data_IF_727726512063
#
_entry.id   IF_727726512063
#
_cell.length_a   1.000
_cell.length_b   1.000
_cell.length_c   1.000
_cell.angle_alpha   90.00
_cell.angle_beta   90.00
_cell.angle_gamma   90.00
#
_symmetry.space_group_name_H-M   'P 1'
#
loop_
_entity.id
_entity.type
_entity.pdbx_description
1 polymer ?
#
# COMPACT_ATOMS: atom_id res chain seq x y z
N UNK A 1 0.85 -9.70 16.11
CA UNK A 1 0.62 -10.92 14.76
C UNK A 1 1.91 -11.37 13.47
N UNK A 2 2.63 -9.84 13.16
CA UNK A 2 3.58 -10.55 12.16
C UNK A 2 4.56 -11.09 12.82
N UNK A 3 5.02 -11.02 14.09
CA UNK A 3 6.20 -10.96 14.72
C UNK A 3 6.17 -13.04 15.24
N UNK A 4 4.45 -13.40 15.21
CA UNK A 4 3.99 -14.51 16.02
C UNK A 4 4.31 -15.12 15.11
N UNK A 5 3.78 -14.90 13.29
CA UNK A 5 3.89 -15.27 12.29
C UNK A 5 5.19 -15.74 11.69
N UNK A 6 6.17 -15.17 11.92
CA UNK A 6 7.51 -14.95 11.42
C UNK A 6 8.24 -15.99 11.89
N UNK A 7 7.82 -15.76 13.96
CA UNK A 7 8.54 -17.00 15.06
C UNK A 7 8.37 -18.53 14.23
N UNK A 8 6.60 -18.54 13.79
CA UNK A 8 6.33 -20.11 13.24
C UNK A 8 7.51 -20.69 12.45
N UNK A 9 7.45 -19.41 10.94
CA UNK A 9 8.32 -19.90 10.28
C UNK A 9 10.20 -20.41 10.57
N UNK A 10 10.36 -19.30 11.05
CA UNK A 10 11.27 -19.63 12.33
C UNK A 10 11.55 -20.60 12.95
N UNK A 11 10.66 -21.64 13.66
CA UNK A 11 10.85 -22.44 14.00
C UNK A 11 10.47 -24.05 13.20
N UNK A 12 9.77 -23.76 12.22
CA UNK A 12 9.50 -24.94 11.17
C UNK A 12 11.04 -24.91 10.34
N UNK A 13 11.25 -24.19 9.71
CA UNK A 13 12.66 -23.82 9.32
C UNK A 13 13.78 -24.83 9.63
N UNK A 14 14.52 -24.00 11.11
CA UNK A 14 15.15 -24.18 12.11
C UNK A 14 15.34 -25.78 12.63
N UNK A 15 14.05 -26.29 12.81
CA UNK A 15 14.22 -27.34 13.77
C UNK A 15 14.42 -28.50 12.96
N UNK A 16 13.53 -28.54 11.75
CA UNK A 16 13.13 -29.42 10.68
C UNK A 16 14.84 -29.61 9.64
N UNK A 17 15.52 -28.57 10.02
CA UNK A 17 17.35 -29.17 9.43
C UNK A 17 18.00 -29.65 10.55
N UNK A 18 17.74 -29.51 12.07
CA UNK A 18 18.66 -29.79 12.64
C UNK A 18 18.65 -31.78 12.68
N UNK A 19 17.07 -32.26 12.77
CA UNK A 19 17.49 -33.68 12.85
C UNK A 19 16.84 -33.99 11.44
N UNK A 20 17.98 -34.24 10.85
CA UNK A 20 17.87 -34.47 8.97
C UNK A 20 17.84 -36.77 9.32
N UNK A 21 17.61 -37.22 8.47
CA UNK A 21 17.68 -38.55 7.93
C UNK A 21 18.63 -39.31 8.84
N UNK A 22 20.02 -38.38 8.76
CA UNK A 22 21.23 -39.49 8.99
C UNK A 22 21.59 -38.76 10.39
N UNK A 23 22.11 -39.41 11.52
CA UNK A 23 22.41 -39.18 12.97
C UNK A 23 23.46 -38.73 12.98
N UNK A 24 24.75 -38.76 11.94
CA UNK A 24 25.59 -37.56 11.92
C UNK A 24 25.58 -36.54 11.69
N UNK A 25 24.46 -36.22 10.76
CA UNK A 25 24.70 -34.73 10.77
C UNK A 25 23.72 -33.81 11.78
N UNK A 26 23.68 -34.58 13.12
CA UNK A 26 22.38 -33.87 13.66
C UNK A 26 23.36 -32.44 14.76
N UNK A 27 23.54 -31.26 13.62
CA UNK A 27 23.76 -30.34 14.12
C UNK A 27 23.35 -28.89 14.84
N UNK A 28 23.61 -28.35 15.77
CA UNK A 28 23.06 -27.29 16.03
C UNK A 28 23.65 -26.26 15.28
N UNK A 29 22.24 -24.97 14.82
CA UNK A 29 22.44 -24.19 14.50
C UNK A 29 23.00 -23.03 15.58
N UNK A 30 24.10 -22.07 15.78
CA UNK A 30 24.15 -21.04 16.41
C UNK A 30 24.20 -19.99 15.76
N UNK A 31 22.99 -19.58 15.39
CA UNK A 31 23.00 -17.76 14.75
C UNK A 31 24.27 -16.85 15.01
N UNK A 32 24.98 -16.83 13.83
CA UNK A 32 25.95 -15.54 14.43
C UNK A 32 25.67 -14.42 14.04
N UNK A 33 26.26 -13.72 14.92
CA UNK A 33 26.06 -12.28 15.24
C UNK A 33 25.98 -11.22 13.67
N UNK A 34 26.14 -11.90 12.31
CA UNK A 34 26.19 -11.87 11.22
C UNK A 34 24.64 -11.73 10.51
N UNK A 35 23.86 -13.06 11.08
CA UNK A 35 22.71 -13.15 10.91
C UNK A 35 21.82 -12.60 11.23
N UNK A 36 21.85 -11.82 12.48
CA UNK A 36 20.86 -11.07 13.26
C UNK A 36 21.03 -9.99 12.42
N UNK A 37 22.01 -9.43 12.57
CA UNK A 37 22.57 -7.78 11.67
C UNK A 37 22.01 -7.84 10.30
N UNK A 38 21.92 -9.44 9.85
CA UNK A 38 21.40 -8.78 8.46
C UNK A 38 19.58 -8.94 8.32
N UNK A 39 19.02 -9.50 9.29
CA UNK A 39 17.40 -9.52 9.84
C UNK A 39 17.35 -8.37 10.01
N UNK A 40 17.78 -7.66 10.97
CA UNK A 40 17.55 -6.33 11.21
C UNK A 40 17.83 -5.35 10.16
N UNK A 41 19.01 -5.65 9.23
CA UNK A 41 19.65 -5.04 8.17
C UNK A 41 18.41 -4.82 7.07
N UNK A 42 17.74 -6.08 6.94
CA UNK A 42 16.42 -5.92 5.71
C UNK A 42 15.31 -5.15 6.22
N UNK A 43 15.08 -5.05 7.93
CA UNK A 43 13.57 -4.22 8.30
C UNK A 43 14.20 -2.77 8.00
N UNK A 44 15.28 -2.42 8.05
CA UNK A 44 16.07 -0.95 8.04
C UNK A 44 15.60 -0.76 7.00
N UNK A 45 16.60 -1.78 6.26
CA UNK A 45 16.41 -1.36 4.93
C UNK A 45 15.23 -0.99 3.71
N UNK A 46 13.98 -2.01 4.48
CA UNK A 46 12.58 -1.53 3.95
C UNK A 46 12.21 -0.45 4.53
N UNK A 47 12.28 -0.15 5.71
CA UNK A 47 12.33 1.39 5.81
C UNK A 47 12.52 2.12 5.13
N UNK A 48 13.91 2.37 5.16
CA UNK A 48 14.80 3.27 4.43
C UNK A 48 14.20 3.48 3.67
N UNK A 49 14.08 2.56 2.86
CA UNK A 49 13.68 2.58 1.03
C UNK A 49 11.85 3.06 0.82
N UNK A 50 10.82 2.64 2.07
CA UNK A 50 9.55 3.16 2.43
C UNK A 50 9.72 4.78 2.37
N UNK A 51 10.88 5.29 3.39
CA UNK A 51 10.83 6.37 4.05
C UNK A 51 11.63 7.29 2.63
N UNK A 52 12.12 6.57 1.40
CA UNK A 52 12.73 7.65 0.76
C UNK A 52 11.33 7.87 -0.63
N UNK A 53 10.86 6.59 -0.54
CA UNK A 53 9.33 6.61 -1.34
C UNK A 53 8.58 7.41 -0.79
N UNK A 54 8.23 7.73 0.87
CA UNK A 54 7.15 8.69 1.04
C UNK A 54 7.73 9.87 0.30
N UNK A 55 8.87 10.25 0.64
CA UNK A 55 10.14 11.30 0.85
C UNK A 55 9.75 12.39 -0.73
N UNK A 56 10.00 11.50 -1.81
CA UNK A 56 9.95 11.52 -3.25
C UNK A 56 9.09 11.20 -4.15
N UNK A 57 7.92 10.62 -3.55
CA UNK A 57 6.84 10.05 -4.69
C UNK A 57 5.66 10.65 -3.71
N UNK A 58 4.47 10.75 -4.46
CA UNK A 58 3.11 10.81 -4.12
C UNK A 58 2.95 9.82 -3.30
N UNK A 59 2.18 9.70 -1.87
CA UNK A 59 1.78 8.08 -1.70
C UNK A 59 0.41 8.17 -1.62
N UNK A 60 -0.61 8.69 -2.58
CA UNK A 60 -1.86 8.30 -3.43
C UNK A 60 -1.16 8.74 -4.48
N UNK A 61 -2.35 7.84 -5.36
CA UNK A 61 -1.76 7.64 -6.85
C UNK A 61 -3.73 8.38 -7.04
N UNK A 62 -2.90 10.26 -7.44
CA UNK A 62 -3.85 11.16 -8.11
C UNK A 62 -4.62 10.84 -9.02
N UNK A 63 -4.53 9.94 -9.95
CA UNK A 63 -5.60 9.45 -10.77
C UNK A 63 -6.76 8.67 -10.80
N UNK A 64 -6.59 8.05 -9.69
CA UNK A 64 -7.92 7.72 -9.09
C UNK A 64 -8.74 8.44 -8.29
N UNK A 65 -7.72 9.24 -7.84
CA UNK A 65 -9.07 10.32 -6.71
C UNK A 65 -9.76 11.42 -7.57
N UNK A 66 -9.15 11.54 -8.76
CA UNK A 66 -9.97 12.37 -9.26
C UNK A 66 -10.84 11.82 -10.20
N UNK A 67 -10.99 10.38 -10.44
CA UNK A 67 -12.16 9.70 -10.74
C UNK A 67 -13.08 9.45 -9.89
N UNK A 68 -13.33 9.76 -8.83
CA UNK A 68 -13.96 9.69 -7.31
C UNK A 68 -14.63 10.79 -7.52
N UNK A 69 -14.10 12.02 -7.74
CA UNK A 69 -14.52 13.47 -6.89
C UNK A 69 -15.97 13.39 -7.53
N UNK A 70 -17.16 14.56 -6.97
CA UNK A 70 -18.00 15.01 -7.65
C UNK A 70 -18.20 15.45 -9.24
N UNK A 71 -16.92 16.37 -9.31
CA UNK A 71 -16.45 17.33 -10.18
C UNK A 71 -15.97 16.02 -11.68
N UNK A 72 -16.16 14.78 -11.24
CA UNK A 72 -15.70 14.04 -12.18
C UNK A 72 -16.84 12.96 -12.18
N UNK A 73 -17.67 13.22 -11.81
CA UNK A 73 -19.63 12.82 -12.41
C UNK A 73 -19.99 13.23 -13.14
N UNK A 74 -20.47 12.72 -14.56
CA UNK A 74 -20.55 13.28 -16.00
C UNK A 74 -22.47 13.56 -15.48
N UNK A 75 -22.98 13.74 -14.43
CA UNK A 75 -24.51 13.74 -13.93
C UNK A 75 -24.47 14.92 -12.58
N UNK A 76 -23.41 15.56 -12.14
CA UNK A 76 -23.17 16.79 -11.57
C UNK A 76 -24.39 17.53 -11.68
N UNK A 77 -25.27 17.78 -10.52
CA UNK A 77 -26.75 18.85 -10.81
C UNK A 77 -26.37 20.39 -10.71
N UNK A 78 -24.86 20.42 -10.47
CA UNK A 78 -24.47 21.67 -10.30
C UNK A 78 -23.81 22.23 -12.01
N UNK A 79 -23.65 21.48 -12.68
CA UNK A 79 -23.48 21.45 -14.40
C UNK A 79 -24.91 21.54 -14.78
N UNK A 80 -25.72 20.94 -14.87
CA UNK A 80 -27.11 20.67 -15.26
C UNK A 80 -28.04 21.92 -15.15
N UNK A 81 -27.45 23.16 -14.03
CA UNK A 81 -28.26 24.00 -13.39
C UNK A 81 -27.83 25.53 -14.41
N UNK A 82 -26.16 25.58 -14.62
CA UNK A 82 -26.33 26.43 -15.58
C UNK A 82 -26.69 26.14 -17.16
N UNK A 83 -26.77 25.31 -17.83
CA UNK A 83 -27.17 25.17 -19.10
C UNK A 83 -28.84 25.41 -19.18
N UNK A 84 -29.62 25.49 -18.15
CA UNK A 84 -31.10 26.26 -18.20
C UNK A 84 -31.38 27.25 -18.03
N UNK A 85 -30.08 28.34 -17.73
CA UNK A 85 -30.39 29.34 -16.99
C UNK A 85 -30.29 30.66 -18.32
N UNK A 86 -30.05 30.38 -19.97
CA UNK A 86 -29.64 31.57 -20.83
C UNK A 86 -31.50 31.05 -21.50
N UNK A 87 -31.98 30.21 -21.41
CA UNK A 87 -33.04 29.93 -22.56
C UNK A 87 -34.10 30.21 -21.67
N UNK A 88 -34.08 30.40 -20.18
CA UNK A 88 -35.53 30.47 -19.70
C UNK A 88 -35.73 32.17 -19.28
N UNK A 89 -34.64 32.54 -19.62
CA UNK A 89 -34.17 34.08 -19.36
C UNK A 89 -34.53 34.81 -20.86
N UNK A 90 -34.33 34.10 -22.08
CA UNK A 90 -34.98 34.86 -23.11
C UNK A 90 -36.34 34.58 -23.70
N UNK A 91 -37.09 33.11 -22.90
CA UNK A 91 -38.72 32.99 -23.13
C UNK A 91 -38.96 34.21 -22.41
N UNK A 92 -38.73 34.35 -21.36
CA UNK A 92 -39.42 35.48 -19.97
C UNK A 92 -39.87 36.38 -21.16
N UNK A 93 -38.55 37.52 -21.97
CA UNK A 93 -38.93 38.75 -22.71
C UNK A 93 -39.76 38.73 -23.44
N UNK A 94 -40.19 37.79 -24.27
CA UNK A 94 -40.89 37.66 -25.45
C UNK A 94 -42.39 37.91 -24.97
N UNK A 95 -42.78 37.74 -24.18
CA UNK A 95 -43.89 38.18 -23.66
C UNK A 95 -43.89 38.89 -22.63
N UNK A 96 -43.23 39.85 -22.30
CA UNK A 96 -43.89 41.46 -22.03
C UNK A 96 -43.66 42.34 -22.92
#
# INVERSE_FOLDING_TARGET
PNTGMWFERFVIIVTSIHRDFLPSSWGYFSPTWVDITLFIGTIGLFVFLFLLFVRFLPIINMFEVKGITPQADPHDPIHHAEEKQPVLASSREVHA
#
